data_IF_885137287644
#
_entry.id   IF_885137287644
#
_cell.length_a   1.000
_cell.length_b   1.000
_cell.length_c   1.000
_cell.angle_alpha   90.00
_cell.angle_beta   90.00
_cell.angle_gamma   90.00
#
_symmetry.space_group_name_H-M   'P 1'
#
loop_
_entity.id
_entity.type
_entity.pdbx_description
1 polymer ?
#
# COMPACT_ATOMS: atom_id res chain seq x y z
N UNK A 1 7.67 -5.79 18.23
CA UNK A 1 5.73 -6.00 17.68
C UNK A 1 6.35 -5.61 16.06
N UNK A 2 6.15 -6.52 15.57
CA UNK A 2 6.38 -6.06 13.96
C UNK A 2 4.58 -5.52 13.57
N UNK A 3 4.34 -4.59 13.18
CA UNK A 3 2.86 -4.27 12.72
C UNK A 3 2.93 -4.50 11.35
N UNK A 4 1.84 -4.54 10.97
CA UNK A 4 1.28 -4.27 9.23
C UNK A 4 0.49 -3.30 9.26
N UNK A 5 0.55 -3.23 7.97
CA UNK A 5 0.35 -1.56 7.11
C UNK A 5 -0.38 -2.40 6.04
N UNK A 6 -1.61 -2.27 6.09
CA UNK A 6 -2.51 -2.80 4.47
C UNK A 6 -2.98 -1.37 3.86
N UNK A 7 -2.13 -1.14 2.60
CA UNK A 7 -2.46 -0.12 1.54
C UNK A 7 -3.02 -0.80 0.58
N UNK A 8 -4.45 0.05 0.17
CA UNK A 8 -5.15 0.09 -0.50
C UNK A 8 -5.10 0.86 -1.91
N UNK A 9 -5.01 0.59 -2.94
CA UNK A 9 -4.67 1.04 -4.43
C UNK A 9 -5.83 0.15 -5.13
N UNK A 10 -5.63 1.63 -6.43
CA UNK A 10 -6.49 1.63 -7.32
C UNK A 10 -5.52 2.40 -8.54
N UNK A 11 -5.60 1.48 -9.88
CA UNK A 11 -5.42 1.33 -10.85
C UNK A 11 -6.84 1.53 -11.97
N UNK A 12 -7.29 2.90 -12.22
CA UNK A 12 -8.72 2.56 -13.73
C UNK A 12 -9.45 1.62 -13.01
N UNK A 13 -9.95 0.66 -13.35
CA UNK A 13 -10.75 -0.49 -13.08
C UNK A 13 -10.60 -1.41 -11.91
N UNK A 14 -9.23 -1.38 -11.89
CA UNK A 14 -8.15 -2.45 -10.59
C UNK A 14 -8.08 -1.87 -9.41
N UNK A 15 -8.04 -2.98 -8.33
CA UNK A 15 -8.34 -2.48 -7.42
C UNK A 15 -7.16 -3.60 -6.57
N UNK A 16 -5.84 -3.16 -5.55
CA UNK A 16 -4.76 -3.96 -5.40
C UNK A 16 -4.44 -3.57 -4.07
N UNK A 17 -4.66 -4.75 -2.78
CA UNK A 17 -4.71 -4.11 -1.54
C UNK A 17 -3.33 -5.40 -0.76
N UNK A 18 -2.73 -5.08 -0.33
CA UNK A 18 -1.16 -5.03 -0.04
C UNK A 18 -1.18 -5.32 1.62
N UNK A 19 -0.55 -6.15 1.75
CA UNK A 19 -0.64 -6.40 3.53
C UNK A 19 1.10 -5.96 3.81
N UNK A 20 1.80 -5.11 4.39
CA UNK A 20 3.32 -5.12 4.44
C UNK A 20 3.69 -4.86 6.01
N UNK A 21 4.85 -5.24 6.10
CA UNK A 21 5.10 -5.02 7.47
C UNK A 21 5.45 -3.55 7.63
N UNK A 22 4.89 -2.62 8.64
CA UNK A 22 4.24 -1.21 8.72
C UNK A 22 5.33 -0.52 8.56
N UNK A 23 7.13 -0.80 9.14
CA UNK A 23 8.30 -0.68 8.85
C UNK A 23 8.65 -0.25 7.26
N UNK A 24 8.02 -0.97 6.21
CA UNK A 24 8.29 -1.11 4.77
C UNK A 24 6.73 -0.15 4.07
N UNK A 25 6.12 0.01 4.71
CA UNK A 25 4.52 0.51 4.11
C UNK A 25 5.13 1.50 3.65
N UNK A 26 5.76 2.71 3.57
CA UNK A 26 5.81 3.87 3.06
C UNK A 26 7.34 3.63 1.51
N UNK A 27 8.06 2.56 1.95
CA UNK A 27 8.69 2.06 0.51
C UNK A 27 8.40 1.84 -0.43
N UNK A 28 6.67 0.66 0.45
CA UNK A 28 5.71 -0.11 -0.83
C UNK A 28 4.82 0.88 -1.28
N UNK A 29 4.44 1.23 -0.64
CA UNK A 29 3.64 2.52 -1.24
C UNK A 29 4.38 3.54 -2.34
N UNK A 30 5.66 3.53 -2.22
CA UNK A 30 6.11 4.68 -3.52
C UNK A 30 6.55 3.51 -4.83
N UNK A 31 6.71 2.64 -4.63
CA UNK A 31 6.97 1.68 -5.32
C UNK A 31 6.00 1.38 -6.51
N UNK A 32 4.51 1.31 -5.38
CA UNK A 32 3.22 0.89 -6.02
C UNK A 32 2.85 2.52 -6.81
N UNK A 33 3.27 3.66 -6.44
CA UNK A 33 3.07 5.13 -7.22
C UNK A 33 4.11 4.75 -8.61
N UNK A 34 4.96 4.83 -8.32
CA UNK A 34 6.07 3.99 -9.71
C UNK A 34 5.04 3.30 -10.52
N UNK A 35 4.68 2.37 -10.43
CA UNK A 35 3.95 1.42 -11.04
C UNK A 35 2.72 2.14 -11.59
N UNK A 36 2.31 3.38 -10.96
CA UNK A 36 1.32 3.74 -11.75
C UNK A 36 -0.29 3.46 -11.14
N UNK A 37 0.06 2.88 -9.23
CA UNK A 37 -1.19 2.85 -8.56
C UNK A 37 -1.53 4.63 -8.14
N UNK A 38 -2.60 4.67 -7.80
CA UNK A 38 -2.57 5.74 -6.67
C UNK A 38 -3.39 4.61 -5.44
N UNK A 39 -2.69 5.86 -4.29
CA UNK A 39 -2.96 5.27 -2.90
C UNK A 39 -4.10 6.31 -2.42
N UNK A 40 -5.31 4.76 -2.07
CA UNK A 40 -6.37 5.47 -1.75
C UNK A 40 -6.24 5.37 0.19
N UNK A 41 -5.75 4.76 0.99
CA UNK A 41 -5.25 4.60 2.33
C UNK A 41 -4.57 3.64 2.44
N UNK A 42 -4.29 4.18 3.74
CA UNK A 42 -2.37 3.34 4.45
C UNK A 42 -3.18 2.68 5.85
N UNK A 43 -3.56 1.87 6.57
CA UNK A 43 -4.35 1.40 7.58
C UNK A 43 -3.51 0.28 8.21
N UNK A 44 -3.04 0.53 9.59
CA UNK A 44 -2.24 -0.03 10.54
C UNK A 44 -3.24 -0.94 10.78
N UNK A 45 -2.64 -2.31 10.75
CA UNK A 45 -3.15 -3.32 11.38
C UNK A 45 -2.78 -4.47 12.36
#
# INVERSE_FOLDING_TARGET
>A
MIGLTRIYCNQQEEFLLVDVASKDASQTANELIEQGWEIEAEIPV
#
